data_IF_938438450106
#
_entry.id   IF_938438450106
#
_cell.length_a   1.000
_cell.length_b   1.000
_cell.length_c   1.000
_cell.angle_alpha   90.00
_cell.angle_beta   90.00
_cell.angle_gamma   90.00
#
_symmetry.space_group_name_H-M   'P 1'
#
loop_
_entity.id
_entity.type
_entity.pdbx_description
1 polymer ?
#
# COMPACT_ATOMS: atom_id res chain seq x y z
N UNK A 1 -16.04 -4.99 -1.19
CA UNK A 1 -16.98 -4.15 -1.71
C UNK A 1 -17.36 -4.17 -3.18
N UNK A 2 -18.66 -3.51 -3.71
CA UNK A 2 -18.98 -4.24 -5.64
C UNK A 2 -17.94 -3.35 -5.63
N UNK A 3 -17.18 -2.14 -5.73
CA UNK A 3 -16.53 -1.59 -6.60
C UNK A 3 -14.78 -1.70 -5.98
N UNK A 4 -14.95 -2.55 -5.13
CA UNK A 4 -13.28 -3.21 -5.63
C UNK A 4 -13.11 -4.36 -5.97
N UNK A 5 -14.03 -5.44 -6.17
CA UNK A 5 -14.69 -6.62 -6.85
C UNK A 5 -14.82 -5.69 -9.07
N UNK A 6 -15.22 -4.72 -9.07
CA UNK A 6 -15.20 -3.92 -10.23
C UNK A 6 -13.72 -3.75 -10.54
N UNK A 7 -12.80 -3.09 -10.01
CA UNK A 7 -11.41 -2.93 -10.01
C UNK A 7 -10.38 -4.61 -10.20
N UNK A 8 -10.73 -5.14 -9.48
CA UNK A 8 -10.60 -6.77 -9.85
C UNK A 8 -11.20 -6.76 -11.52
N UNK A 9 -12.19 -7.38 -11.46
CA UNK A 9 -12.30 -7.44 -13.34
C UNK A 9 -11.66 -6.49 -14.28
N UNK A 10 -11.55 -5.34 -13.81
CA UNK A 10 -10.56 -4.51 -14.80
C UNK A 10 -9.35 -5.07 -14.60
N UNK A 11 -8.76 -5.27 -13.67
CA UNK A 11 -7.06 -5.92 -13.63
C UNK A 11 -6.98 -6.80 -14.77
N UNK A 12 -8.13 -7.68 -14.70
CA UNK A 12 -7.95 -9.12 -15.07
C UNK A 12 -8.17 -9.04 -16.50
N UNK A 13 -9.20 -7.92 -16.98
CA UNK A 13 -9.34 -7.44 -18.37
C UNK A 13 -8.44 -6.90 -19.42
N UNK A 14 -7.63 -6.35 -17.89
CA UNK A 14 -6.22 -5.25 -18.79
C UNK A 14 -5.10 -6.24 -18.74
N UNK A 15 -5.00 -7.38 -18.51
CA UNK A 15 -3.96 -8.38 -18.23
C UNK A 15 -3.03 -8.01 -17.28
N UNK A 16 -3.33 -7.48 -15.82
CA UNK A 16 -2.72 -6.80 -14.94
C UNK A 16 -1.92 -8.14 -13.78
N UNK A 17 -0.61 -8.22 -14.33
CA UNK A 17 0.17 -9.33 -13.57
C UNK A 17 1.03 -8.77 -12.04
N UNK A 18 0.30 -9.10 -10.98
CA UNK A 18 0.67 -8.85 -9.46
C UNK A 18 2.29 -10.26 -9.44
N UNK A 19 3.36 -9.60 -9.11
CA UNK A 19 4.69 -10.27 -8.73
C UNK A 19 5.11 -9.29 -7.73
N UNK A 20 6.23 -10.07 -6.53
CA UNK A 20 7.48 -9.34 -5.82
C UNK A 20 7.99 -8.65 -7.11
N UNK A 21 8.63 -7.73 -6.42
CA UNK A 21 9.78 -6.73 -7.47
C UNK A 21 11.31 -6.49 -6.93
N UNK A 22 11.89 -6.21 -7.73
CA UNK A 22 13.33 -5.36 -7.45
C UNK A 22 13.20 -4.43 -7.89
N UNK A 23 12.37 -3.88 -8.87
CA UNK A 23 12.50 -2.95 -9.55
C UNK A 23 11.75 -1.11 -8.00
N UNK A 24 13.25 -1.26 -7.19
CA UNK A 24 12.66 -0.26 -6.12
C UNK A 24 12.78 1.06 -6.52
N UNK A 25 13.58 2.02 -7.68
CA UNK A 25 13.83 2.67 -8.46
C UNK A 25 12.50 3.16 -9.16
N UNK A 26 12.11 2.32 -9.93
CA UNK A 26 10.86 2.79 -10.75
C UNK A 26 9.73 2.87 -9.76
N UNK A 27 9.49 1.91 -8.63
CA UNK A 27 8.28 2.36 -7.94
C UNK A 27 8.81 3.63 -7.27
N UNK A 28 9.76 4.03 -6.71
CA UNK A 28 10.02 4.78 -5.49
C UNK A 28 9.61 6.50 -6.82
N UNK A 29 9.95 6.60 -7.60
CA UNK A 29 9.32 7.68 -8.87
C UNK A 29 8.58 7.67 -8.87
N UNK A 30 7.44 6.67 -8.96
CA UNK A 30 5.77 6.51 -8.94
C UNK A 30 5.39 7.25 -7.74
N UNK A 31 6.26 6.47 -6.60
CA UNK A 31 5.54 7.06 -5.40
C UNK A 31 6.01 8.32 -4.73
N UNK A 32 6.73 8.96 -5.51
CA UNK A 32 7.76 10.51 -5.13
C UNK A 32 6.58 11.30 -5.78
N UNK A 33 6.20 11.08 -7.15
CA UNK A 33 5.38 11.80 -7.80
C UNK A 33 4.16 11.58 -7.50
N UNK A 34 3.53 10.83 -6.84
CA UNK A 34 2.09 10.76 -6.08
C UNK A 34 1.97 11.54 -5.37
N UNK A 35 3.16 11.67 -4.07
CA UNK A 35 3.19 11.79 -2.93
C UNK A 35 3.32 13.99 -3.17
N UNK A 36 4.04 14.13 -4.17
CA UNK A 36 4.08 15.87 -4.69
C UNK A 36 2.90 16.29 -5.18
N UNK A 37 2.54 15.61 -6.15
CA UNK A 37 1.21 16.03 -7.33
C UNK A 37 -0.14 16.15 -6.37
N UNK A 38 0.01 14.71 -5.05
CA UNK A 38 -1.57 14.97 -4.29
C UNK A 38 -1.34 15.71 -2.91
N UNK A 39 -0.19 15.92 -2.35
CA UNK A 39 0.06 16.20 -0.64
C UNK A 39 0.96 17.15 -0.76
N UNK A 40 1.72 17.43 -1.94
CA UNK A 40 2.69 18.15 -1.48
C UNK A 40 4.00 17.83 -0.81
N UNK A 41 4.34 17.00 -0.50
CA UNK A 41 5.26 15.77 0.70
C UNK A 41 6.02 15.19 -0.29
N UNK A 42 6.86 15.27 0.81
CA UNK A 42 7.66 13.51 0.16
C UNK A 42 7.65 12.81 1.01
N UNK A 43 8.05 11.24 0.74
CA UNK A 43 8.08 10.13 1.07
C UNK A 43 9.15 10.59 2.62
N UNK A 44 8.53 9.44 4.24
CA UNK A 44 9.61 9.47 5.21
C UNK A 44 10.79 9.21 4.96
N UNK A 45 10.96 7.92 3.96
CA UNK A 45 11.93 7.47 4.04
C UNK A 45 12.52 7.75 2.38
N UNK A 46 13.88 7.72 2.89
CA UNK A 46 14.77 8.16 1.35
C UNK A 46 14.91 6.65 0.50
N UNK A 47 14.90 6.58 -0.48
CA UNK A 47 15.10 4.95 -1.41
C UNK A 47 16.37 4.02 -0.87
N UNK A 48 17.55 4.91 -0.68
CA UNK A 48 18.69 4.04 -0.28
C UNK A 48 18.63 3.62 1.38
N UNK A 49 17.33 4.57 2.10
CA UNK A 49 17.06 3.61 3.56
C UNK A 49 15.88 2.42 3.47
N UNK A 50 15.10 2.53 2.29
CA UNK A 50 14.55 1.36 2.17
C UNK A 50 15.18 0.48 1.88
N UNK A 51 16.22 0.81 0.47
CA UNK A 51 17.19 -0.63 0.27
C UNK A 51 18.02 -1.02 1.13
N UNK A 52 18.48 -0.32 2.08
CA UNK A 52 19.46 -0.66 3.19
C UNK A 52 18.40 -1.15 4.18
N UNK A 53 17.31 -1.14 4.74
CA UNK A 53 16.29 -1.92 5.11
C UNK A 53 15.98 -3.21 4.60
N UNK A 54 15.39 -3.41 3.19
CA UNK A 54 15.69 -4.20 2.20
C UNK A 54 16.64 -5.52 2.57
N UNK A 55 17.73 -5.17 2.32
CA UNK A 55 19.01 -5.43 2.67
C UNK A 55 19.65 -6.38 4.02
N UNK A 56 19.15 -6.18 4.78
CA UNK A 56 19.00 -6.17 6.17
C UNK A 56 18.10 -7.07 6.87
N UNK A 57 16.38 -6.65 6.03
CA UNK A 57 15.41 -7.95 5.95
C UNK A 57 14.68 -8.41 4.71
N UNK A 58 15.35 -8.84 4.22
CA UNK A 58 14.88 -9.36 2.50
C UNK A 58 13.53 -9.95 2.40
N UNK A 59 12.66 -10.48 3.69
CA UNK A 59 11.73 -11.42 3.94
C UNK A 59 10.53 -10.70 4.47
N UNK A 60 11.00 -9.54 5.35
CA UNK A 60 10.61 -8.62 6.14
C UNK A 60 9.84 -7.28 5.26
N UNK A 61 11.01 -6.85 4.70
CA UNK A 61 10.70 -5.54 3.72
C UNK A 61 10.81 -6.03 2.21
N UNK A 62 9.74 -5.93 1.80
CA UNK A 62 9.30 -6.47 0.46
C UNK A 62 8.22 -5.80 -0.50
N UNK A 63 8.86 -5.30 -1.65
CA UNK A 63 8.26 -4.66 -3.07
C UNK A 63 7.63 -5.61 -3.38
N UNK A 64 5.73 -5.40 -3.81
CA UNK A 64 4.89 -6.43 -4.41
C UNK A 64 4.38 -5.19 -5.88
N UNK A 65 4.51 -5.42 -7.03
CA UNK A 65 4.25 -4.41 -8.01
C UNK A 65 3.12 -5.26 -9.26
N UNK A 66 2.34 -4.54 -9.67
CA UNK A 66 1.36 -4.77 -10.54
C UNK A 66 2.16 -4.05 -12.08
N UNK A 67 2.08 -5.36 -12.89
CA UNK A 67 2.20 -4.74 -14.60
C UNK A 67 1.85 -4.98 -15.28
N UNK A 68 1.61 -4.42 -16.69
CA UNK A 68 1.29 -4.62 -17.96
C UNK A 68 2.29 -4.29 -18.81
N UNK A 69 2.27 -5.58 -20.02
CA UNK A 69 3.63 -5.46 -20.74
C UNK A 69 4.67 -4.75 -20.38
N UNK A 70 5.22 -5.05 -19.32
CA UNK A 70 5.98 -4.23 -18.58
C UNK A 70 6.08 -2.69 -18.35
N UNK A 71 4.74 -2.31 -18.12
CA UNK A 71 4.36 -0.81 -17.64
C UNK A 71 4.26 -1.07 -16.16
N UNK A 72 4.75 -0.54 -15.32
CA UNK A 72 4.68 -0.58 -13.99
C UNK A 72 3.34 0.47 -13.69
N UNK A 73 1.90 -0.41 -13.16
CA UNK A 73 0.89 0.07 -13.24
C UNK A 73 0.79 1.03 -11.71
N UNK A 74 1.12 -0.09 -10.66
CA UNK A 74 0.92 0.14 -9.07
C UNK A 74 1.77 -0.69 -8.32
N UNK A 75 2.38 -0.43 -6.89
CA UNK A 75 3.00 -0.87 -6.31
C UNK A 75 2.73 -0.61 -5.12
N UNK A 76 3.21 -1.52 -4.07
CA UNK A 76 3.04 -1.55 -2.58
C UNK A 76 4.27 -2.10 -1.56
N UNK A 77 4.90 -1.57 -1.30
CA UNK A 77 6.01 -1.85 0.10
C UNK A 77 5.14 -1.98 1.18
N UNK A 78 5.44 -3.57 1.61
CA UNK A 78 5.16 -4.22 3.10
C UNK A 78 6.28 -4.45 3.86
N UNK A 79 5.55 -4.37 5.49
CA UNK A 79 6.55 -4.34 6.55
C UNK A 79 5.83 -5.76 6.87
N UNK A 80 6.35 -6.95 7.35
CA UNK A 80 5.89 -8.36 7.41
C UNK A 80 6.55 -8.26 8.69
N UNK A 81 5.77 -7.58 9.90
CA UNK A 81 6.22 -7.83 11.70
C UNK A 81 5.58 -9.37 12.32
N UNK A 82 5.78 -10.72 11.20
CA UNK A 82 5.09 -11.48 11.86
C UNK A 82 3.56 -11.89 11.89
N UNK A 83 3.01 -11.19 13.28
CA UNK A 83 1.56 -11.16 13.05
C UNK A 83 0.61 -10.89 12.37
N UNK A 84 1.31 -9.73 11.95
CA UNK A 84 0.89 -8.08 11.30
C UNK A 84 2.03 -7.87 9.88
N UNK A 85 0.87 -7.98 8.96
CA UNK A 85 1.76 -7.31 7.43
C UNK A 85 1.02 -5.54 7.70
N UNK A 86 2.20 -4.82 7.58
CA UNK A 86 1.73 -3.41 7.45
C UNK A 86 2.07 -3.09 6.12
N UNK A 87 1.13 -2.10 5.44
CA UNK A 87 1.48 -1.61 4.06
C UNK A 87 1.86 -0.29 4.62
N UNK A 88 3.17 -0.13 4.01
CA UNK A 88 3.85 1.40 4.36
C UNK A 88 3.78 2.36 3.35
N UNK A 89 4.01 1.59 2.03
CA UNK A 89 3.44 2.75 1.13
C UNK A 89 2.42 2.08 0.04
N UNK A 90 1.49 2.77 -0.56
CA UNK A 90 1.19 2.42 -1.63
C UNK A 90 1.31 4.07 -3.07
N UNK A 91 1.60 3.01 -3.94
CA UNK A 91 1.78 4.28 -5.15
C UNK A 91 0.55 3.76 -6.61
N UNK A 92 -0.14 4.51 -7.26
CA UNK A 92 -0.05 4.35 -8.32
C UNK A 92 -0.12 4.85 -10.24
N UNK A 93 0.42 4.63 -10.58
CA UNK A 93 0.16 5.29 -12.03
C UNK A 93 -0.89 5.85 -12.65
N UNK A 94 -1.45 6.84 -13.60
CA UNK A 94 -2.31 7.01 -13.83
C UNK A 94 -3.71 6.14 -14.82
N UNK A 95 -2.99 5.59 -15.22
CA UNK A 95 -3.15 4.56 -16.05
C UNK A 95 -3.55 2.82 -14.88
N UNK A 96 -2.77 3.14 -14.04
CA UNK A 96 -3.25 1.99 -12.98
C UNK A 96 -4.35 1.71 -12.20
N UNK A 97 -4.49 3.33 -11.95
CA UNK A 97 -5.93 3.68 -11.28
C UNK A 97 -6.83 3.35 -12.06
N UNK A 98 -6.83 3.84 -13.65
CA UNK A 98 -8.05 3.29 -14.74
C UNK A 98 -8.44 1.96 -14.94
N UNK A 99 -7.18 0.72 -14.20
CA UNK A 99 -7.23 -0.46 -14.47
C UNK A 99 -7.45 -1.14 -13.15
N UNK A 100 -7.47 -0.47 -12.22
CA UNK A 100 -7.51 -1.32 -10.40
C UNK A 100 -6.48 -1.85 -10.51
N UNK A 101 -4.81 -1.48 -10.79
CA UNK A 101 -4.11 -2.18 -10.64
C UNK A 101 -4.12 -2.02 -8.46
N UNK A 102 -3.88 -1.22 -8.20
CA UNK A 102 -3.80 -1.37 -6.36
C UNK A 102 -5.11 -2.46 -5.84
N UNK A 103 -5.78 -2.42 -6.68
CA UNK A 103 -6.70 -3.94 -6.07
C UNK A 103 -6.41 -4.89 -6.49
N UNK A 104 -5.88 -4.75 -7.67
CA UNK A 104 -5.23 -6.32 -8.02
C UNK A 104 -4.23 -6.60 -6.89
N UNK A 105 -3.34 -5.61 -6.25
CA UNK A 105 -1.92 -6.30 -5.73
C UNK A 105 -2.79 -6.15 -4.37
N UNK A 106 -3.18 -5.56 -3.94
CA UNK A 106 -4.07 -5.87 -2.17
C UNK A 106 -4.59 -7.13 -2.87
N UNK A 107 -5.69 -7.59 -3.26
CA UNK A 107 -6.16 -9.10 -3.32
C UNK A 107 -5.01 -10.24 -3.69
N UNK A 108 -3.82 -9.63 -4.14
CA UNK A 108 -3.37 -11.14 -4.43
C UNK A 108 -2.17 -10.64 -2.85
N UNK A 109 -2.09 -10.09 -2.54
CA UNK A 109 -1.32 -9.94 -0.89
C UNK A 109 -2.15 -10.97 0.23
N UNK A 110 -3.11 -10.06 0.14
CA UNK A 110 -4.21 -10.64 1.05
C UNK A 110 -4.54 -12.14 0.81
N UNK A 111 -4.71 -12.83 -0.07
CA UNK A 111 -5.20 -14.15 -0.33
C UNK A 111 -4.41 -15.03 -1.03
N UNK A 112 -2.87 -14.56 -1.07
CA UNK A 112 -2.23 -15.54 -2.09
C UNK A 112 -0.69 -15.33 -1.00
N UNK A 113 -0.62 -14.47 -0.86
CA UNK A 113 1.06 -13.70 -0.09
C UNK A 113 0.84 -14.01 1.46
N UNK A 114 -0.47 -13.42 2.25
CA UNK A 114 0.00 -13.17 3.53
C UNK A 114 -1.92 -13.65 4.45
N UNK A 115 -2.25 -15.35 3.60
CA UNK A 115 -3.61 -15.39 3.60
C UNK A 115 -3.53 -16.08 5.09
N UNK A 116 -2.25 -16.64 5.52
CA UNK A 116 -2.20 -16.93 7.16
C UNK A 116 -1.63 -16.17 8.06
N UNK A 117 -1.77 -15.02 7.86
CA UNK A 117 -1.53 -13.32 8.90
C UNK A 117 -2.84 -13.11 9.49
N UNK A 118 -2.76 -12.79 10.84
CA UNK A 118 -3.27 -12.77 11.64
C UNK A 118 -4.09 -11.27 11.41
N UNK A 119 -3.06 -10.12 10.81
CA UNK A 119 -3.78 -8.59 10.61
C UNK A 119 -2.98 -8.71 9.02
N UNK A 120 -3.73 -7.95 8.55
CA UNK A 120 -3.47 -6.85 7.31
C UNK A 120 -3.61 -5.86 7.38
N UNK A 121 -2.72 -4.63 7.68
CA UNK A 121 -2.58 -3.23 8.37
C UNK A 121 -2.15 -2.37 6.97
N UNK A 122 -3.50 -1.49 7.18
CA UNK A 122 -3.30 -0.53 5.86
C UNK A 122 -2.93 1.05 6.42
N UNK A 123 -2.39 0.80 7.99
CA UNK A 123 -2.17 2.21 8.60
C UNK A 123 -3.03 3.26 8.91
N UNK A 124 -2.59 3.95 9.54
CA UNK A 124 -3.58 5.00 9.95
C UNK A 124 -4.27 5.74 8.99
N UNK A 125 -5.67 6.17 9.48
CA UNK A 125 -6.40 7.10 8.45
C UNK A 125 -6.60 8.45 9.50
N UNK A 126 -5.92 9.17 10.07
CA UNK A 126 -5.95 10.15 10.84
C UNK A 126 -4.87 11.16 9.83
N UNK A 127 -5.53 12.55 10.13
CA UNK A 127 -4.62 13.67 10.05
C UNK A 127 -3.41 13.88 10.57
N UNK A 128 -2.57 14.55 9.98
CA UNK A 128 -0.88 14.65 10.26
C UNK A 128 -0.72 14.91 11.72
N UNK A 129 -1.61 15.50 12.67
CA UNK A 129 -1.93 16.38 13.94
C UNK A 129 -2.21 15.27 14.64
N UNK A 130 -2.67 14.36 14.11
CA UNK A 130 -3.50 13.36 15.50
C UNK A 130 -5.19 13.67 15.64
N UNK A 131 -5.26 15.04 15.10
CA UNK A 131 -6.27 15.64 15.68
C UNK A 131 -8.28 14.91 15.23
N UNK A 132 -7.78 14.31 13.50
CA UNK A 132 -9.18 14.41 12.70
C UNK A 132 -9.40 13.17 12.34
N UNK A 133 -9.83 12.58 11.72
CA UNK A 133 -10.21 11.20 10.51
C UNK A 133 -10.38 11.87 8.90
N UNK A 134 -9.46 11.06 8.76
CA UNK A 134 -9.34 11.74 7.09
C UNK A 134 -10.41 10.19 6.70
N UNK A 135 -12.04 10.59 6.45
CA UNK A 135 -12.98 9.91 6.28
C UNK A 135 -13.30 9.44 4.62
N UNK A 136 -11.67 9.71 4.11
CA UNK A 136 -12.04 9.51 2.45
C UNK A 136 -10.85 8.36 2.45
N UNK A 137 -9.86 8.57 3.26
CA UNK A 137 -9.18 7.23 3.71
C UNK A 137 -9.50 6.44 4.18
N UNK A 138 -9.98 5.99 5.43
CA UNK A 138 -10.98 5.10 5.99
C UNK A 138 -12.09 4.71 5.08
N UNK A 139 -13.11 5.47 4.31
CA UNK A 139 -13.56 4.44 3.38
C UNK A 139 -12.80 4.29 2.45
N UNK A 140 -11.72 4.17 2.27
CA UNK A 140 -10.98 3.81 1.15
C UNK A 140 -10.54 2.23 1.23
N UNK A 141 -9.86 2.13 2.68
CA UNK A 141 -9.78 0.87 3.54
C UNK A 141 -10.80 -0.20 3.52
N UNK A 142 -11.96 0.03 4.13
CA UNK A 142 -13.23 -0.46 4.26
C UNK A 142 -13.56 -0.98 3.55
N UNK A 143 -13.35 -0.07 1.94
CA UNK A 143 -13.68 -0.76 0.72
C UNK A 143 -13.17 -1.99 0.55
N UNK A 144 -12.26 -2.63 1.56
CA UNK A 144 -11.32 -3.84 1.22
C UNK A 144 -11.57 -4.58 2.36
N UNK A 145 -12.54 -4.05 2.85
CA UNK A 145 -13.08 -4.88 4.03
C UNK A 145 -12.16 -4.74 5.60
N UNK A 146 -11.85 -3.56 5.53
CA UNK A 146 -11.09 -3.89 7.00
C UNK A 146 -11.42 -3.08 7.95
N UNK A 147 -11.13 -3.05 8.99
CA UNK A 147 -12.20 -2.16 10.10
C UNK A 147 -11.15 -1.62 10.61
N UNK A 148 -11.80 -0.32 11.85
CA UNK A 148 -10.74 0.53 12.10
C UNK A 148 -10.49 -0.32 13.45
N UNK A 149 -9.39 -0.04 14.15
CA UNK A 149 -9.38 -0.41 15.39
C UNK A 149 -8.27 1.38 16.51
N UNK A 150 -8.76 1.55 17.19
CA UNK A 150 -8.44 2.42 18.42
C UNK A 150 -7.48 2.54 19.22
N UNK A 151 -6.47 3.33 18.73
CA UNK A 151 -5.29 3.38 19.50
C UNK A 151 -5.33 4.48 20.79
N UNK A 152 -5.94 4.29 21.91
CA UNK A 152 -5.82 5.61 22.57
C UNK A 152 -4.89 5.57 23.56
N UNK A 153 -4.74 6.93 23.81
CA UNK A 153 -3.16 7.55 24.35
C UNK A 153 -3.91 8.69 25.40
N UNK A 154 -2.81 8.42 25.97
CA UNK A 154 -3.19 8.72 27.79
C UNK A 154 -2.21 9.68 28.06
N UNK A 155 -2.80 10.88 28.74
CA UNK A 155 -1.40 11.99 29.42
C UNK A 155 -1.95 11.66 31.22
N UNK A 156 -0.82 11.77 31.70
CA UNK A 156 -1.31 11.80 33.67
C UNK A 156 -0.61 13.49 33.40
N UNK A 157 -1.19 14.49 33.75
CA UNK A 157 -0.29 15.81 34.36
C UNK A 157 0.00 15.32 35.87
N UNK A 158 1.18 15.31 36.39
CA UNK A 158 1.31 15.70 38.07
C UNK A 158 2.20 17.15 38.49
#
# INVERSE_FOLDING_TARGET
>A
SKLKKRGLKKAEKGNVKVTESKNWAGYWNMLAENLANRYSVEPTHSLAELELLHSRFPNNIRLFTAVNNELLLAGIIIFDCGRTVHVQYIASSEKGRELGAVDAVVSYLVHNIFAEREWFDFGSSTTYEGGSLNVGLSRQKEMYGARTVTYQQYSLIF
#
